data_IF_597023772689
#
_entry.id   IF_597023772689
#
_cell.length_a   1.000
_cell.length_b   1.000
_cell.length_c   1.000
_cell.angle_alpha   90.00
_cell.angle_beta   90.00
_cell.angle_gamma   90.00
#
_symmetry.space_group_name_H-M   'P 1'
#
loop_
_entity.id
_entity.type
_entity.pdbx_description
1 polymer ?
#
# COMPACT_ATOMS: atom_id res chain seq x y z
N UNK A 1 -15.32 -24.80 -6.70
CA UNK A 1 -14.22 -23.78 -6.58
C UNK A 1 -12.91 -24.34 -6.30
N UNK A 2 -12.18 -23.10 -7.34
CA UNK A 2 -10.88 -23.61 -7.23
C UNK A 2 -10.28 -23.03 -5.41
N UNK A 3 -8.77 -22.75 -5.79
CA UNK A 3 -7.57 -23.05 -4.90
C UNK A 3 -7.83 -21.41 -4.25
N UNK A 4 -8.12 -21.22 -2.87
CA UNK A 4 -8.30 -19.84 -2.44
C UNK A 4 -7.35 -18.86 -2.45
N UNK A 5 -7.88 -17.27 -3.09
CA UNK A 5 -7.20 -16.36 -3.47
C UNK A 5 -6.54 -16.15 -2.45
N UNK A 6 -5.05 -15.74 -2.42
CA UNK A 6 -4.10 -15.61 -1.12
C UNK A 6 -4.54 -14.30 -0.98
N UNK A 7 -4.03 -13.60 0.09
CA UNK A 7 -4.21 -12.37 1.06
C UNK A 7 -3.84 -11.17 0.17
N UNK A 8 -4.60 -10.37 -0.32
CA UNK A 8 -3.92 -9.14 -0.82
C UNK A 8 -3.95 -8.96 -2.38
N UNK A 9 -4.14 -10.40 -3.10
CA UNK A 9 -4.37 -10.89 -4.27
C UNK A 9 -5.43 -10.50 -4.89
N UNK A 10 -6.49 -10.01 -4.58
CA UNK A 10 -7.38 -9.34 -4.90
C UNK A 10 -7.77 -7.85 -6.03
N UNK A 11 -6.42 -7.50 -4.69
CA UNK A 11 -5.83 -5.99 -5.60
C UNK A 11 -5.28 -6.73 -7.45
N UNK A 12 -5.07 -7.57 -7.76
CA UNK A 12 -4.75 -7.90 -9.47
C UNK A 12 -5.82 -7.93 -10.12
N UNK A 13 -7.57 -8.15 -9.55
CA UNK A 13 -8.46 -8.35 -10.18
C UNK A 13 -9.25 -7.12 -10.47
N UNK A 14 -9.52 -6.30 -9.63
CA UNK A 14 -10.48 -4.79 -9.65
C UNK A 14 -9.69 -4.02 -10.07
N UNK A 15 -8.99 -4.25 -11.54
CA UNK A 15 -7.93 -2.85 -11.97
C UNK A 15 -9.13 -1.66 -12.84
N UNK A 16 -7.64 -0.46 -12.62
CA UNK A 16 -8.43 0.92 -12.20
C UNK A 16 -8.09 1.02 -14.18
N UNK A 17 -9.37 0.68 -15.31
CA UNK A 17 -9.53 0.67 -16.59
C UNK A 17 -9.84 1.85 -17.08
N UNK A 18 -8.87 3.15 -16.60
CA UNK A 18 -9.08 4.47 -17.74
C UNK A 18 -8.46 4.55 -18.78
N UNK A 19 -9.26 4.99 -19.48
CA UNK A 19 -8.67 5.11 -20.82
C UNK A 19 -7.09 6.35 -20.84
N UNK A 20 -6.21 6.03 -21.96
CA UNK A 20 -5.10 7.01 -21.90
C UNK A 20 -5.52 8.64 -21.85
N UNK A 21 -6.72 8.84 -23.02
CA UNK A 21 -7.27 9.99 -22.65
C UNK A 21 -7.78 10.83 -21.27
N UNK A 22 -8.18 9.54 -20.32
CA UNK A 22 -8.54 10.28 -19.25
C UNK A 22 -7.62 10.05 -18.35
N UNK A 23 -6.06 9.91 -18.64
CA UNK A 23 -5.23 10.04 -17.56
C UNK A 23 -4.46 11.21 -17.11
N UNK A 24 -3.76 11.69 -15.90
CA UNK A 24 -3.24 12.69 -16.06
C UNK A 24 -1.93 12.75 -16.66
N UNK A 25 -0.88 13.96 -16.07
CA UNK A 25 0.60 14.16 -16.65
C UNK A 25 0.91 12.81 -15.65
N UNK A 26 0.65 12.62 -14.67
CA UNK A 26 1.06 11.54 -13.53
C UNK A 26 1.32 10.36 -13.82
N UNK A 27 0.25 9.85 -14.57
CA UNK A 27 -0.78 8.43 -15.01
C UNK A 27 -1.60 7.53 -14.52
N UNK A 28 -2.08 8.57 -13.35
CA UNK A 28 -3.32 8.40 -12.58
C UNK A 28 -4.47 8.79 -13.71
N UNK A 29 -5.42 8.27 -13.00
CA UNK A 29 -6.74 8.89 -13.38
C UNK A 29 -7.33 10.19 -13.05
N UNK A 30 -7.81 11.13 -14.20
CA UNK A 30 -8.37 12.43 -14.27
C UNK A 30 -9.00 12.39 -12.35
N UNK A 31 -9.05 13.67 -11.96
CA UNK A 31 -9.61 13.71 -10.77
C UNK A 31 -11.30 14.19 -11.02
N UNK A 32 -12.57 13.84 -10.22
CA UNK A 32 -13.48 14.38 -10.56
C UNK A 32 -14.72 13.18 -10.97
N UNK A 33 -13.57 12.22 -10.38
CA UNK A 33 -14.59 10.95 -11.17
C UNK A 33 -15.18 10.17 -9.64
N UNK A 34 -14.93 8.83 -9.41
CA UNK A 34 -15.07 8.67 -8.42
C UNK A 34 -14.78 9.29 -6.80
N UNK A 35 -13.85 9.10 -6.86
CA UNK A 35 -12.60 10.23 -5.65
C UNK A 35 -13.45 11.48 -5.72
N UNK A 36 -13.65 12.57 -4.49
CA UNK A 36 -13.39 13.92 -4.96
C UNK A 36 -12.85 14.96 -4.99
N UNK A 37 -12.94 15.99 -5.65
CA UNK A 37 -12.21 17.07 -6.44
C UNK A 37 -11.07 17.47 -6.02
N UNK A 38 -10.41 16.79 -5.15
CA UNK A 38 -9.29 17.62 -4.16
C UNK A 38 -8.12 18.39 -4.68
N UNK A 39 -8.25 19.49 -4.34
CA UNK A 39 -7.51 20.83 -5.50
C UNK A 39 -5.40 20.72 -5.74
N UNK A 40 -5.64 19.53 -4.23
CA UNK A 40 -4.16 19.36 -3.77
C UNK A 40 -3.41 18.33 -4.73
N UNK A 41 -2.39 18.53 -5.53
CA UNK A 41 -1.47 18.04 -6.42
C UNK A 41 -0.85 16.48 -6.26
N UNK A 42 -0.72 16.32 -5.10
CA UNK A 42 0.07 14.47 -4.75
C UNK A 42 -0.82 14.16 -4.23
N UNK A 43 -1.24 12.82 -4.63
CA UNK A 43 -2.15 11.41 -3.93
C UNK A 43 -1.45 10.72 -3.48
N UNK A 44 -1.62 9.85 -2.43
CA UNK A 44 -0.86 8.69 -1.70
C UNK A 44 -1.60 8.24 -1.32
N UNK A 45 -1.41 6.76 -1.33
CA UNK A 45 -1.87 5.26 -0.37
C UNK A 45 -1.65 5.79 0.83
N UNK A 46 -1.87 5.91 2.31
CA UNK A 46 -1.36 6.19 3.27
C UNK A 46 -1.85 4.89 4.20
N UNK A 47 -2.10 4.16 3.86
CA UNK A 47 -2.89 2.70 5.10
C UNK A 47 -4.12 2.23 4.38
N UNK A 48 -4.30 0.61 5.00
CA UNK A 48 -5.37 0.44 4.81
C UNK A 48 -5.67 -0.73 5.96
N UNK A 49 -7.29 -1.10 6.07
CA UNK A 49 -7.40 -1.85 6.93
C UNK A 49 -8.55 -3.36 6.14
N UNK A 50 -8.11 -4.38 6.77
CA UNK A 50 -8.83 -5.18 5.93
C UNK A 50 -9.57 -6.19 6.88
N UNK A 51 -10.64 -6.54 6.86
CA UNK A 51 -10.90 -7.70 7.78
C UNK A 51 -11.72 -9.17 6.58
N UNK A 52 -11.15 -10.15 7.07
CA UNK A 52 -11.48 -11.29 5.86
C UNK A 52 -12.51 -12.41 6.61
N UNK A 53 -13.62 -12.20 6.05
CA UNK A 53 -15.01 -13.17 6.76
C UNK A 53 -15.09 -14.07 5.71
N UNK A 54 -14.65 -14.13 4.78
CA UNK A 54 -14.52 -15.73 4.28
C UNK A 54 -13.17 -16.04 3.23
N UNK A 55 -12.99 -16.90 2.61
CA UNK A 55 -11.62 -16.62 1.27
C UNK A 55 -12.79 -16.88 0.44
N UNK A 56 -11.78 -16.01 -0.46
CA UNK A 56 -12.17 -15.23 -2.26
C UNK A 56 -11.42 -16.73 -2.83
N UNK A 57 -11.92 -17.46 -3.80
CA UNK A 57 -11.41 -18.63 -4.56
C UNK A 57 -11.29 -18.14 -6.06
N UNK A 58 -10.63 -18.70 -6.55
CA UNK A 58 -9.79 -18.47 -7.74
C UNK A 58 -11.38 -19.41 -9.07
N UNK A 59 -11.75 -18.90 -9.82
CA UNK A 59 -12.54 -19.09 -11.05
C UNK A 59 -14.40 -19.15 -10.40
N UNK A 60 -13.92 -18.47 -9.27
CA UNK A 60 -15.73 -17.57 -8.55
C UNK A 60 -16.31 -16.36 -8.64
N UNK A 61 -17.49 -15.73 -8.78
CA UNK A 61 -17.26 -14.81 -9.48
C UNK A 61 -17.40 -13.60 -8.02
N UNK A 62 -16.34 -12.64 -8.18
CA UNK A 62 -16.56 -11.65 -6.99
C UNK A 62 -17.30 -10.22 -7.45
N UNK A 63 -18.36 -9.49 -6.83
CA UNK A 63 -18.23 -7.97 -6.95
C UNK A 63 -18.16 -7.44 -5.92
N UNK A 64 -17.00 -6.40 -6.31
CA UNK A 64 -16.76 -5.31 -5.77
C UNK A 64 -17.57 -3.86 -5.39
N UNK A 65 -18.39 -3.60 -4.27
CA UNK A 65 -18.83 -2.14 -3.97
C UNK A 65 -18.10 -1.54 -3.28
N UNK A 66 -17.93 -0.16 -3.68
CA UNK A 66 -17.12 0.98 -3.37
C UNK A 66 -18.08 2.06 -2.92
N UNK A 67 -17.50 2.42 -1.41
CA UNK A 67 -18.59 4.48 -1.34
C UNK A 67 -17.08 4.75 -0.67
N UNK A 68 -17.72 5.91 -0.49
CA UNK A 68 -16.19 6.93 0.25
C UNK A 68 -17.12 7.02 1.61
N UNK A 69 -16.46 6.80 3.07
CA UNK A 69 -16.70 6.74 4.14
C UNK A 69 -16.86 7.99 4.88
N UNK A 70 -15.36 8.16 4.25
CA UNK A 70 -15.25 10.12 4.86
C UNK A 70 -14.43 10.83 4.00
N UNK A 71 -14.15 12.16 4.16
CA UNK A 71 -13.44 12.71 3.67
C UNK A 71 -13.46 14.18 4.94
N UNK A 72 -12.18 14.22 5.25
CA UNK A 72 -11.57 15.38 6.62
C UNK A 72 -10.53 15.92 5.96
N UNK A 73 -10.83 17.15 6.11
CA UNK A 73 -9.57 18.58 6.15
C UNK A 73 -8.38 18.16 7.35
N UNK A 74 -7.34 17.94 7.09
CA UNK A 74 -6.61 18.81 8.44
C UNK A 74 -5.63 19.61 7.74
N UNK A 75 -5.00 20.53 8.58
CA UNK A 75 -3.85 21.53 8.16
C UNK A 75 -2.85 20.72 9.84
N UNK A 76 -1.66 20.59 9.19
CA UNK A 76 -0.55 19.96 9.28
C UNK A 76 0.81 20.77 9.43
N UNK A 77 2.11 20.79 9.86
CA UNK A 77 3.18 21.41 10.00
C UNK A 77 3.47 21.35 8.27
N UNK A 78 3.37 20.73 6.99
CA UNK A 78 3.72 20.47 5.94
C UNK A 78 2.44 20.95 5.09
N UNK A 79 1.62 22.03 6.13
CA UNK A 79 0.07 22.59 4.66
C UNK A 79 -0.97 21.43 5.10
N UNK A 80 -1.81 21.84 4.29
CA UNK A 80 -3.48 21.63 4.24
C UNK A 80 -3.16 20.28 3.77
N UNK A 81 -3.56 18.98 3.81
CA UNK A 81 -4.35 17.64 3.83
C UNK A 81 -5.25 17.29 3.98
N UNK A 82 -5.99 16.53 2.67
CA UNK A 82 -7.32 15.97 2.63
C UNK A 82 -7.03 14.72 2.66
N UNK A 83 -7.70 13.55 3.72
CA UNK A 83 -7.64 12.45 3.95
C UNK A 83 -8.98 12.01 3.20
N UNK A 84 -9.21 11.09 2.79
CA UNK A 84 -10.48 10.05 2.26
C UNK A 84 -10.78 9.01 2.16
N UNK A 85 -11.43 8.57 3.03
CA UNK A 85 -11.85 6.87 3.65
C UNK A 85 -12.88 6.16 1.96
N UNK A 86 -12.07 5.40 1.64
CA UNK A 86 -13.08 4.41 0.63
C UNK A 86 -12.56 2.83 1.21
N UNK A 87 -14.23 2.58 1.63
CA UNK A 87 -14.74 1.47 2.16
C UNK A 87 -15.02 0.69 0.72
N UNK A 88 -14.13 -0.57 0.65
CA UNK A 88 -14.32 -1.68 -0.60
C UNK A 88 -15.29 -2.69 0.30
N UNK A 89 -16.82 -3.34 -0.37
CA UNK A 89 -17.08 -4.84 -0.32
C UNK A 89 -16.53 -5.89 -0.89
N UNK A 90 -15.85 -6.79 -0.69
CA UNK A 90 -15.99 -7.62 -2.01
C UNK A 90 -16.79 -9.06 -1.73
N UNK A 91 -17.81 -9.15 -2.38
CA UNK A 91 -18.46 -10.38 -2.02
C UNK A 91 -19.03 -11.40 -3.06
N UNK A 92 -18.87 -12.84 -2.44
CA UNK A 92 -19.63 -13.88 -3.64
C UNK A 92 -20.63 -14.03 -3.37
N UNK A 93 -20.97 -15.35 -4.21
CA UNK A 93 -22.72 -16.02 -3.95
C UNK A 93 -22.82 -16.01 -2.29
N UNK A 94 -22.03 -16.13 -1.02
CA UNK A 94 -22.46 -16.42 -0.03
C UNK A 94 -22.45 -15.60 0.65
N UNK A 95 -21.85 -14.27 0.14
CA UNK A 95 -22.23 -13.10 1.37
C UNK A 95 -20.68 -12.32 0.76
N UNK A 96 -20.96 -11.24 1.92
CA UNK A 96 -19.08 -10.07 1.74
C UNK A 96 -18.70 -11.37 2.33
N UNK A 97 -17.15 -11.49 1.63
CA UNK A 97 -16.13 -12.32 2.08
C UNK A 97 -14.30 -11.39 2.67
N UNK A 98 -14.55 -10.18 2.03
CA UNK A 98 -13.79 -9.41 2.72
C UNK A 98 -14.27 -7.91 2.23
N UNK A 99 -13.90 -7.35 3.62
CA UNK A 99 -13.89 -5.60 3.84
C UNK A 99 -13.20 -5.04 4.02
N UNK A 100 -12.69 -4.30 2.98
CA UNK A 100 -11.43 -3.35 3.15
C UNK A 100 -11.57 -1.59 3.17
N UNK A 101 -10.83 -0.88 4.16
CA UNK A 101 -11.00 0.39 4.38
C UNK A 101 -9.80 0.94 3.67
N UNK A 102 -9.84 1.87 2.51
CA UNK A 102 -8.67 2.81 2.33
C UNK A 102 -8.12 3.98 2.40
N UNK A 103 -7.60 4.53 2.81
CA UNK A 103 -6.85 5.87 3.78
C UNK A 103 -5.80 6.38 1.80
N UNK A 104 -6.78 7.10 1.51
CA UNK A 104 -5.82 8.55 1.06
C UNK A 104 -5.67 9.29 1.54
N UNK A 105 -4.27 10.20 0.97
CA UNK A 105 -4.25 11.61 1.78
C UNK A 105 -3.60 12.24 0.13
N UNK A 106 -4.13 13.58 0.28
CA UNK A 106 -3.65 14.79 -0.69
C UNK A 106 -2.99 15.27 0.11
N UNK A 107 -1.98 16.22 -0.45
CA UNK A 107 -0.73 17.06 0.00
C UNK A 107 -0.77 17.80 -1.38
N UNK A 108 -0.33 19.34 -0.79
CA UNK A 108 0.25 20.50 -1.66
C UNK A 108 2.25 19.36 -2.23
N UNK A 109 2.58 19.98 -3.04
CA UNK A 109 3.81 19.73 -3.63
C UNK A 109 4.67 20.26 -2.37
N UNK A 110 6.33 20.17 -1.96
CA UNK A 110 7.00 20.41 -0.97
C UNK A 110 7.38 21.96 -1.60
N UNK A 111 7.71 22.40 -0.18
CA UNK A 111 8.02 23.99 -1.21
C UNK A 111 9.63 23.89 -1.80
N UNK A 112 9.80 24.20 -2.92
CA UNK A 112 11.39 24.67 -3.63
C UNK A 112 11.83 24.76 -3.14
N UNK A 113 13.36 23.88 -2.27
CA UNK A 113 14.20 24.17 -1.64
C UNK A 113 14.07 23.69 -0.09
N UNK A 114 13.12 23.41 0.43
CA UNK A 114 12.40 23.13 1.64
C UNK A 114 13.55 21.79 1.65
N UNK A 115 14.12 21.76 3.06
CA UNK A 115 14.97 20.94 3.37
C UNK A 115 14.69 19.28 3.50
N UNK A 116 14.69 17.85 2.98
CA UNK A 116 14.14 17.01 3.02
C UNK A 116 13.77 16.24 4.62
N UNK A 117 12.33 16.11 4.86
CA UNK A 117 11.71 15.83 5.90
C UNK A 117 12.69 14.94 6.50
N UNK A 118 13.41 15.25 7.87
CA UNK A 118 14.19 14.45 8.91
C UNK A 118 13.48 12.87 8.93
N UNK A 119 13.97 11.98 9.07
CA UNK A 119 13.55 10.63 9.17
C UNK A 119 12.40 10.87 10.56
N UNK A 120 11.04 10.19 10.10
CA UNK A 120 10.07 10.22 10.87
C UNK A 120 10.23 9.49 12.14
N UNK A 121 10.91 8.29 12.08
CA UNK A 121 10.94 7.28 12.97
C UNK A 121 12.63 7.31 13.46
N UNK A 122 13.12 6.49 14.46
CA UNK A 122 14.23 6.20 15.63
C UNK A 122 14.52 4.52 14.40
N UNK A 123 15.51 4.95 13.90
CA UNK A 123 15.87 3.23 13.50
C UNK A 123 15.71 2.05 14.60
N UNK A 124 14.44 0.84 14.08
CA UNK A 124 14.19 -0.87 14.70
C UNK A 124 15.31 -1.12 14.96
N UNK A 125 15.70 -2.11 15.85
CA UNK A 125 16.52 -3.45 15.65
C UNK A 125 15.85 -4.29 15.04
N UNK A 126 16.48 -5.02 14.37
CA UNK A 126 16.34 -6.30 13.83
C UNK A 126 15.65 -6.94 14.64
N UNK A 127 14.54 -7.77 14.26
CA UNK A 127 13.40 -8.43 15.06
C UNK A 127 14.22 -9.69 16.06
N UNK A 128 14.25 -9.81 17.16
CA UNK A 128 14.99 -10.84 18.03
C UNK A 128 13.65 -12.11 18.10
N UNK A 129 14.43 -13.02 17.59
CA UNK A 129 13.16 -14.16 17.37
C UNK A 129 11.97 -14.24 16.47
N UNK A 130 12.26 -12.90 15.67
CA UNK A 130 11.30 -13.12 14.50
C UNK A 130 11.81 -13.06 13.37
N UNK A 131 11.40 -12.55 12.11
CA UNK A 131 11.76 -12.77 10.96
C UNK A 131 11.77 -11.29 10.03
N UNK A 132 12.79 -11.52 9.08
CA UNK A 132 13.46 -10.41 8.56
C UNK A 132 13.97 -11.21 6.95
N UNK A 133 13.11 -10.30 6.19
CA UNK A 133 13.84 -10.50 4.59
C UNK A 133 14.18 -9.34 3.62
N UNK A 134 14.80 -9.14 3.84
CA UNK A 134 15.92 -8.30 2.76
C UNK A 134 15.05 -8.21 1.26
N UNK A 135 14.61 -7.30 0.87
CA UNK A 135 14.01 -6.94 -0.67
C UNK A 135 15.35 -6.34 -1.26
N UNK A 136 15.48 -6.26 -2.62
CA UNK A 136 16.34 -5.36 -3.39
C UNK A 136 15.61 -4.90 -4.22
N UNK A 137 15.08 -3.66 -4.55
CA UNK A 137 14.31 -3.09 -5.46
C UNK A 137 14.48 -2.84 -7.04
N UNK A 138 14.21 -3.59 -7.62
CA UNK A 138 14.63 -2.92 -9.61
C UNK A 138 13.65 -2.76 -9.87
N UNK A 139 14.15 -2.22 -11.28
CA UNK A 139 12.91 -1.39 -12.13
C UNK A 139 12.07 -2.72 -12.50
N UNK A 140 12.87 -3.90 -12.95
CA UNK A 140 12.04 -4.98 -13.27
C UNK A 140 10.91 -5.24 -12.39
N UNK A 141 11.32 -5.77 -11.14
CA UNK A 141 10.24 -5.58 -9.92
C UNK A 141 9.03 -4.98 -10.05
N UNK A 142 9.47 -3.26 -10.21
CA UNK A 142 8.55 -2.10 -10.40
C UNK A 142 7.54 -2.40 -11.22
N UNK A 143 8.15 -2.48 -12.51
CA UNK A 143 7.33 -2.59 -13.59
C UNK A 143 6.67 -3.69 -13.51
N UNK A 144 7.12 -4.77 -13.17
CA UNK A 144 6.26 -6.38 -12.81
C UNK A 144 4.84 -5.97 -11.97
N UNK A 145 5.06 -5.40 -11.02
CA UNK A 145 4.20 -4.88 -10.13
C UNK A 145 3.49 -3.77 -9.84
N UNK A 146 3.56 -2.90 -11.06
CA UNK A 146 2.87 -1.56 -11.82
C UNK A 146 1.59 -2.60 -13.08
N UNK A 147 2.34 -3.52 -13.71
CA UNK A 147 1.29 -4.09 -14.60
C UNK A 147 0.92 -5.32 -13.91
N UNK A 148 0.80 -5.52 -13.26
CA UNK A 148 -0.01 -6.90 -12.43
C UNK A 148 -1.27 -5.74 -11.95
N UNK A 149 -1.14 -4.72 -11.56
CA UNK A 149 -2.06 -4.10 -10.50
C UNK A 149 -2.36 -3.13 -11.50
N UNK A 150 -2.12 -3.11 -13.05
CA UNK A 150 -2.43 -1.67 -13.74
C UNK A 150 -2.11 -0.26 -13.40
N UNK A 151 -1.19 -0.03 -12.45
CA UNK A 151 -0.80 1.05 -11.85
C UNK A 151 0.12 1.55 -12.81
N UNK A 152 -0.86 3.04 -13.44
CA UNK A 152 -0.15 3.96 -14.76
C UNK A 152 1.14 4.91 -14.09
N UNK A 153 0.89 5.15 -12.20
CA UNK A 153 1.65 6.27 -12.14
C UNK A 153 3.10 6.05 -11.96
N UNK A 154 3.83 7.17 -12.99
CA UNK A 154 4.75 7.39 -13.00
C UNK A 154 5.79 7.17 -12.58
N UNK A 155 5.78 7.81 -11.06
CA UNK A 155 7.16 7.65 -9.99
C UNK A 155 7.51 5.85 -9.96
N UNK A 156 6.55 5.03 -10.03
CA UNK A 156 6.92 3.65 -9.90
C UNK A 156 7.75 3.28 -10.91
N UNK A 157 7.86 3.80 -11.91
CA UNK A 157 8.62 2.98 -13.60
C UNK A 157 9.05 4.31 -14.68
N UNK A 158 9.04 5.51 -14.36
CA UNK A 158 9.52 6.82 -15.14
C UNK A 158 10.44 7.32 -14.40
N UNK A 159 12.32 6.96 -14.43
CA UNK A 159 13.37 7.43 -13.31
C UNK A 159 13.01 8.78 -13.24
N UNK A 160 13.21 9.33 -15.18
CA UNK A 160 13.17 10.76 -15.31
C UNK A 160 11.78 11.68 -14.45
N UNK A 161 10.94 10.83 -14.96
CA UNK A 161 9.71 11.96 -14.39
C UNK A 161 10.08 12.48 -12.75
N UNK A 162 9.82 11.09 -12.14
CA UNK A 162 10.19 11.30 -10.70
C UNK A 162 11.29 12.03 -9.88
N UNK A 163 12.48 11.85 -10.94
CA UNK A 163 13.54 12.84 -10.52
C UNK A 163 13.75 14.29 -10.96
N UNK A 164 12.90 14.63 -12.07
CA UNK A 164 13.34 15.64 -12.57
C UNK A 164 12.08 16.42 -12.18
N UNK A 165 10.62 16.08 -12.13
CA UNK A 165 9.69 16.75 -12.14
C UNK A 165 9.02 16.55 -10.33
N UNK A 166 8.86 15.15 -9.80
CA UNK A 166 8.74 14.55 -8.32
C UNK A 166 9.43 15.06 -7.41
N UNK A 167 10.89 15.36 -7.79
CA UNK A 167 11.76 15.75 -7.09
C UNK A 167 12.88 14.78 -6.03
N UNK A 168 12.07 13.37 -6.26
CA UNK A 168 12.67 12.01 -5.64
C UNK A 168 14.17 11.22 -5.63
N UNK A 169 14.48 11.07 -5.12
CA UNK A 169 15.90 10.41 -5.48
C UNK A 169 15.88 9.63 -6.13
N UNK A 170 14.98 8.63 -6.54
CA UNK A 170 14.44 7.23 -7.47
C UNK A 170 13.35 6.99 -7.50
N UNK A 171 12.82 5.97 -7.96
CA UNK A 171 12.17 5.43 -8.39
C UNK A 171 11.03 5.05 -6.88
N UNK A 172 9.80 5.39 -7.03
CA UNK A 172 9.06 4.51 -5.08
C UNK A 172 8.40 3.60 -5.40
N UNK A 173 8.81 2.59 -4.51
CA UNK A 173 8.55 1.10 -4.37
C UNK A 173 7.40 1.33 -3.74
N UNK A 174 5.84 0.77 -4.40
CA UNK A 174 4.61 0.76 -4.19
C UNK A 174 4.10 0.63 -2.62
N UNK A 175 3.43 1.54 -2.56
CA UNK A 175 3.14 1.18 -0.91
C UNK A 175 2.53 -0.30 -0.73
N UNK A 176 1.40 -0.50 -1.80
CA UNK A 176 0.39 -1.87 -1.73
C UNK A 176 1.40 -3.36 -2.02
N UNK A 177 2.87 -2.90 -2.46
CA UNK A 177 3.81 -4.28 -2.96
C UNK A 177 4.73 -4.06 -1.72
N UNK A 178 4.85 -3.14 -0.54
CA UNK A 178 5.57 -3.38 0.42
C UNK A 178 4.24 -4.17 1.52
N UNK A 179 2.68 -3.80 1.74
CA UNK A 179 2.25 -4.46 2.22
C UNK A 179 1.93 -6.06 1.75
N UNK A 180 2.18 -6.27 0.44
CA UNK A 180 2.03 -7.57 -0.24
C UNK A 180 2.80 -8.49 0.24
N UNK A 181 4.53 -8.18 0.59
CA UNK A 181 5.74 -8.57 1.27
C UNK A 181 5.55 -8.83 2.50
N UNK A 182 4.70 -7.55 3.46
CA UNK A 182 4.70 -8.02 4.81
C UNK A 182 3.85 -8.99 4.76
N UNK A 183 2.23 -9.68 4.18
CA UNK A 183 1.60 -10.81 4.38
C UNK A 183 2.04 -12.01 3.27
N UNK A 184 3.08 -11.74 2.60
CA UNK A 184 3.93 -12.85 2.06
C UNK A 184 5.06 -13.14 3.00
N UNK A 185 4.76 -12.48 3.95
CA UNK A 185 6.29 -12.94 5.23
C UNK A 185 5.72 -14.23 6.02
N UNK A 186 4.53 -13.60 6.28
CA UNK A 186 3.64 -14.37 7.10
C UNK A 186 3.24 -15.70 6.62
N UNK A 187 2.78 -15.71 5.47
CA UNK A 187 2.73 -17.09 4.62
C UNK A 187 3.82 -17.66 4.60
N UNK A 188 4.78 -17.42 4.71
CA UNK A 188 6.59 -18.47 4.54
C UNK A 188 6.65 -18.42 5.80
N UNK A 189 6.29 -18.14 6.81
CA UNK A 189 6.61 -18.15 8.12
C UNK A 189 5.54 -19.43 8.85
N UNK A 190 4.30 -18.92 8.40
CA UNK A 190 2.92 -19.95 9.03
C UNK A 190 2.43 -20.03 7.64
N UNK A 191 3.03 -21.23 6.93
CA UNK A 191 2.01 -21.29 5.70
C UNK A 191 0.47 -21.90 5.92
N UNK A 192 -0.08 -22.44 7.27
CA UNK A 192 -1.19 -23.47 7.34
C UNK A 192 -2.16 -22.04 8.48
N UNK A 193 -1.52 -20.91 8.62
CA UNK A 193 -1.83 -19.77 9.34
C UNK A 193 -3.18 -18.86 8.46
N UNK A 194 -4.21 -18.23 8.58
CA UNK A 194 -5.05 -17.74 8.39
C UNK A 194 -5.43 -16.39 8.88
N UNK A 195 -5.38 -15.26 8.02
CA UNK A 195 -5.33 -13.74 8.38
C UNK A 195 -6.85 -13.80 8.54
N UNK A 196 -7.10 -13.21 9.95
CA UNK A 196 -8.51 -12.99 10.08
C UNK A 196 -8.95 -11.46 9.64
N UNK A 197 -7.35 -10.20 10.34
CA UNK A 197 -7.41 -9.04 10.36
C UNK A 197 -6.25 -8.41 9.96
N UNK A 198 -5.76 -7.42 8.63
CA UNK A 198 -4.27 -6.65 8.52
C UNK A 198 -5.02 -5.47 8.52
N UNK A 199 -4.13 -4.71 9.08
CA UNK A 199 -4.01 -3.14 8.70
C UNK A 199 -2.35 -3.09 8.60
N UNK A 200 -2.20 -1.50 7.75
CA UNK A 200 -0.66 -1.01 7.35
C UNK A 200 -1.14 0.33 7.44
N UNK A 201 -0.14 0.73 7.84
CA UNK A 201 0.34 2.47 7.82
C UNK A 201 1.64 2.76 6.83
N UNK A 202 1.30 3.37 5.86
CA UNK A 202 2.66 4.24 5.51
C UNK A 202 3.39 5.25 6.57
N UNK A 203 4.71 5.36 6.53
CA UNK A 203 5.51 6.38 7.64
C UNK A 203 6.24 7.08 6.21
N UNK A 204 7.19 6.56 5.58
CA UNK A 204 7.99 6.78 4.68
C UNK A 204 8.10 6.46 3.06
N UNK A 205 8.18 7.39 2.05
CA UNK A 205 8.80 6.81 0.59
C UNK A 205 9.87 5.52 1.17
N UNK A 206 9.90 4.46 0.24
CA UNK A 206 10.61 3.49 -0.16
C UNK A 206 11.07 3.35 -1.41
N UNK A 207 12.62 4.02 -1.68
CA UNK A 207 13.20 4.04 -3.38
C UNK A 207 13.80 3.20 -3.57
N UNK A 208 13.97 2.58 -4.59
CA UNK A 208 14.81 1.71 -5.66
C UNK A 208 16.16 1.88 -5.93
N UNK A 209 16.83 2.56 -4.76
CA UNK A 209 18.15 2.83 -4.82
C UNK A 209 19.00 2.39 -3.63
N UNK A 210 18.54 1.46 -2.88
CA UNK A 210 18.80 0.71 -1.45
C UNK A 210 17.99 -0.22 -1.59
N UNK A 211 18.49 -1.65 -0.77
CA UNK A 211 17.58 -2.91 -0.12
C UNK A 211 16.54 -2.06 0.63
N UNK A 212 15.92 -2.64 0.70
CA UNK A 212 15.00 -2.70 2.26
C UNK A 212 14.65 -4.25 2.96
N UNK A 213 14.33 -4.11 4.17
CA UNK A 213 13.83 -5.22 4.89
C UNK A 213 12.19 -5.05 5.31
N UNK A 214 11.48 -6.21 4.88
CA UNK A 214 10.20 -7.00 5.71
C UNK A 214 10.81 -7.43 6.92
N UNK A 215 9.96 -7.17 7.87
CA UNK A 215 10.00 -7.59 9.44
C UNK A 215 9.07 -8.47 10.12
N UNK A 216 8.97 -9.16 10.75
CA UNK A 216 8.03 -9.64 11.31
C UNK A 216 8.12 -9.79 12.92
N UNK A 217 7.03 -9.98 13.43
CA UNK A 217 7.50 -10.08 15.14
C UNK A 217 5.85 -10.84 16.02
N UNK A 218 6.15 -12.00 15.83
CA UNK A 218 4.73 -12.67 16.68
C UNK A 218 5.12 -12.48 17.90
N UNK A 219 3.32 -12.23 18.35
CA UNK A 219 3.45 -11.35 20.02
C UNK A 219 2.82 -12.29 20.46
N UNK A 220 2.89 -12.75 21.60
CA UNK A 220 2.66 -13.97 23.02
C UNK A 220 1.72 -14.19 22.75
N UNK A 221 0.36 -13.81 22.16
CA UNK A 221 -0.66 -14.09 22.27
C UNK A 221 -0.87 -15.52 21.01
N UNK A 222 0.12 -15.12 20.08
CA UNK A 222 0.09 -16.50 19.16
C UNK A 222 -0.74 -15.77 18.15
N UNK A 223 -1.51 -14.84 18.40
CA UNK A 223 -2.21 -14.87 16.99
C UNK A 223 -1.95 -13.31 16.51
N UNK A 224 -1.31 -12.20 17.16
CA UNK A 224 -0.88 -11.43 16.60
C UNK A 224 0.49 -10.98 16.07
N UNK A 225 0.35 -10.55 14.61
CA UNK A 225 1.63 -10.58 14.11
C UNK A 225 2.17 -8.46 13.55
N UNK A 226 3.18 -8.30 14.49
CA UNK A 226 3.47 -6.87 14.02
C UNK A 226 4.30 -7.30 13.22
N UNK A 227 4.28 -6.62 12.39
CA UNK A 227 5.05 -6.05 10.51
C UNK A 227 5.74 -4.57 10.40
N UNK A 228 6.25 -4.67 9.89
CA UNK A 228 6.69 -3.40 9.12
C UNK A 228 8.26 -3.11 8.25
N UNK A 229 8.13 -2.38 7.24
CA UNK A 229 9.26 -2.28 6.55
C UNK A 229 10.15 -1.02 7.04
N UNK A 230 11.50 -1.51 6.76
CA UNK A 230 12.46 -0.57 7.39
C UNK A 230 13.30 -0.53 6.51
N UNK A 231 13.94 0.67 6.14
CA UNK A 231 14.72 0.94 4.93
C UNK A 231 16.52 0.47 5.73
N UNK A 232 17.45 0.89 5.32
CA UNK A 232 18.90 -0.08 5.43
C UNK A 232 19.40 0.25 6.53
N UNK A 233 19.34 2.05 6.73
CA UNK A 233 19.51 2.24 8.29
C UNK A 233 18.54 1.83 9.18
N UNK A 234 17.71 1.24 8.90
CA UNK A 234 16.74 1.02 10.18
C UNK A 234 15.13 1.62 10.55
N UNK A 235 15.43 2.72 9.78
CA UNK A 235 14.33 3.78 9.63
C UNK A 235 13.38 3.49 9.01
N UNK A 236 11.81 3.75 10.00
CA UNK A 236 10.30 2.77 9.48
C UNK A 236 9.89 3.32 8.20
N UNK A 237 9.43 2.40 7.60
CA UNK A 237 8.87 3.17 5.82
C UNK A 237 7.46 2.94 6.07
N UNK A 238 7.37 1.99 6.52
CA UNK A 238 6.19 1.34 7.01
C UNK A 238 5.17 0.12 8.44
N UNK A 239 4.67 0.29 8.95
CA UNK A 239 4.06 -0.51 9.98
C UNK A 239 2.63 -1.13 9.67
N UNK A 240 2.37 -1.90 10.30
CA UNK A 240 1.81 -3.28 10.16
C UNK A 240 1.09 -4.16 11.24
N UNK A 241 -0.27 -4.30 11.28
CA UNK A 241 -0.86 -5.44 12.18
C UNK A 241 -1.03 -6.61 11.23
N UNK A 242 -1.24 -7.92 11.76
CA UNK A 242 -1.92 -8.97 10.99
C UNK A 242 -2.20 -9.65 12.24
N UNK A 243 -3.25 -10.11 12.31
CA UNK A 243 -4.40 -10.63 13.39
C UNK A 243 -4.79 -12.53 12.90
N UNK A 244 -4.14 -13.45 13.24
CA UNK A 244 -4.50 -14.90 12.58
C UNK A 244 -5.96 -15.33 13.35
N UNK A 245 -6.77 -16.44 12.65
CA UNK A 245 -8.11 -16.50 12.81
C UNK A 245 -7.81 -17.83 14.21
#
# INVERSE_FOLDING_TARGET
AGTELPPLWHWLYFLPMARQSELGPDGHPKRGGFLPPVPLPRRMWAGSRLDWHAPLRLGETVTRHSRIVSVEQKSGRSGALVFVCVRHEYANAQGVALTEEHDIVYRDLPTPGAPAAAPVSAPQPAPVGGWMRTIVPDDVLLFRYSALTFNGHRIHYDRRYVTEVEGYPGLIVHGPLCATLMVDLVRRQLPAARLAHFSFKAVAPVFDIAPFAVCGQPEADGKTIKLWVQHDDGSLAMTGTATLV
#
